data_IF_099351275561
#
_entry.id   IF_099351275561
#
_cell.length_a   1.000
_cell.length_b   1.000
_cell.length_c   1.000
_cell.angle_alpha   90.00
_cell.angle_beta   90.00
_cell.angle_gamma   90.00
#
_symmetry.space_group_name_H-M   'P 1'
#
loop_
_entity.id
_entity.type
_entity.pdbx_description
1 polymer ?
#
# COMPACT_ATOMS: atom_id res chain seq x y z
N UNK A 1 -17.08 -7.00 -17.73
CA UNK A 1 -17.21 -7.18 -19.03
C UNK A 1 -18.11 -5.78 -18.72
N UNK A 2 -18.78 -5.20 -17.77
CA UNK A 2 -19.43 -3.32 -17.47
C UNK A 2 -18.16 -2.53 -17.76
N UNK A 3 -16.90 -3.01 -17.18
CA UNK A 3 -15.77 -2.07 -17.18
C UNK A 3 -14.76 -2.02 -18.58
N UNK A 4 -15.42 -2.96 -19.09
CA UNK A 4 -14.10 -3.45 -20.55
C UNK A 4 -14.24 -5.06 -20.72
N UNK A 5 -12.58 -5.07 -20.86
CA UNK A 5 -12.45 -6.31 -21.15
C UNK A 5 -11.03 -6.78 -20.08
N UNK A 6 -10.71 -7.55 -19.76
CA UNK A 6 -9.41 -7.90 -19.00
C UNK A 6 -8.21 -7.74 -19.97
N UNK A 7 -7.40 -6.70 -19.36
CA UNK A 7 -6.34 -6.73 -19.84
C UNK A 7 -4.62 -7.12 -19.15
N UNK A 8 -5.35 -7.47 -18.22
CA UNK A 8 -4.54 -8.76 -17.31
C UNK A 8 -4.95 -9.57 -16.64
N UNK A 9 -4.49 -10.74 -17.26
CA UNK A 9 -5.31 -11.71 -16.43
C UNK A 9 -3.96 -12.61 -15.41
N UNK A 10 -3.81 -12.08 -14.43
CA UNK A 10 -2.12 -12.80 -13.49
C UNK A 10 -2.19 -11.29 -13.18
N UNK A 11 -2.54 -10.91 -11.74
CA UNK A 11 -1.90 -9.58 -11.34
C UNK A 11 -0.87 -10.02 -9.71
N UNK A 12 -0.11 -9.63 -10.00
CA UNK A 12 1.73 -8.71 -9.10
C UNK A 12 0.85 -8.92 -8.16
N UNK A 13 1.73 -9.04 -6.39
CA UNK A 13 1.05 -8.81 -5.92
C UNK A 13 2.60 -8.34 -4.66
N UNK A 14 2.23 -7.77 -4.01
CA UNK A 14 3.45 -7.38 -2.85
C UNK A 14 2.88 -7.63 -1.20
N UNK A 15 3.66 -8.09 -0.48
CA UNK A 15 3.51 -7.84 0.86
C UNK A 15 3.23 -6.78 1.46
N UNK A 16 2.19 -6.26 2.03
CA UNK A 16 1.93 -5.14 2.60
C UNK A 16 2.80 -5.25 4.35
N UNK A 17 2.95 -3.91 4.83
CA UNK A 17 3.36 -3.68 6.42
C UNK A 17 4.64 -4.64 7.19
N UNK A 18 5.04 -5.40 6.04
CA UNK A 18 6.52 -6.27 6.86
C UNK A 18 6.87 -5.26 8.12
N UNK A 19 6.77 -4.67 8.31
CA UNK A 19 7.32 -3.88 10.02
C UNK A 19 6.11 -4.54 11.24
N UNK A 20 5.50 -5.51 10.74
CA UNK A 20 4.31 -5.87 12.18
C UNK A 20 4.85 -7.72 11.61
N UNK A 21 5.74 -7.90 10.89
CA UNK A 21 6.29 -9.01 10.38
C UNK A 21 5.58 -9.51 9.64
N UNK A 22 5.59 -11.16 8.61
CA UNK A 22 5.37 -11.27 7.53
C UNK A 22 4.38 -12.97 8.00
N UNK A 23 3.91 -12.81 9.28
CA UNK A 23 3.33 -14.16 10.14
C UNK A 23 1.93 -14.01 10.33
N UNK A 24 1.13 -15.03 10.83
CA UNK A 24 0.00 -15.11 11.64
C UNK A 24 -0.50 -13.84 12.66
N UNK A 25 0.59 -13.74 13.17
CA UNK A 25 0.68 -12.92 14.99
C UNK A 25 1.49 -11.90 14.32
N UNK A 26 0.77 -10.28 14.95
CA UNK A 26 1.67 -9.20 14.39
C UNK A 26 2.75 -9.10 15.79
N UNK A 27 3.90 -8.68 15.21
CA UNK A 27 4.68 -8.45 16.05
C UNK A 27 5.71 -7.23 15.72
N UNK A 28 5.51 -6.17 16.38
CA UNK A 28 6.88 -5.23 15.69
C UNK A 28 8.29 -5.16 15.87
N UNK A 29 8.54 -4.68 14.39
CA UNK A 29 10.08 -4.97 13.92
C UNK A 29 10.60 -3.97 14.51
N UNK A 30 11.95 -4.08 15.12
CA UNK A 30 12.74 -3.26 15.81
C UNK A 30 14.49 -2.99 15.10
N UNK A 31 14.59 -4.22 15.26
CA UNK A 31 15.99 -4.59 14.60
C UNK A 31 16.21 -4.46 13.05
N UNK A 32 17.64 -4.33 12.14
CA UNK A 32 17.03 -4.55 11.12
C UNK A 32 17.45 -6.74 10.54
N UNK A 33 17.87 -7.10 11.36
CA UNK A 33 17.49 -8.15 11.19
C UNK A 33 16.46 -8.75 11.33
N UNK A 34 15.44 -8.66 11.96
CA UNK A 34 13.93 -8.72 12.31
C UNK A 34 13.44 -8.37 10.75
N UNK A 35 13.80 -7.34 10.25
CA UNK A 35 13.39 -6.58 8.81
C UNK A 35 13.35 -7.69 7.73
N UNK A 36 14.72 -7.91 7.87
CA UNK A 36 15.09 -9.20 6.68
C UNK A 36 14.44 -9.87 7.21
N UNK A 37 14.06 -10.69 7.69
CA UNK A 37 13.63 -11.73 8.45
C UNK A 37 12.13 -11.94 8.06
N UNK A 38 11.00 -10.99 8.04
CA UNK A 38 10.05 -10.84 7.52
C UNK A 38 10.19 -10.34 6.05
N UNK A 39 10.96 -10.00 5.31
CA UNK A 39 11.50 -9.77 3.65
C UNK A 39 11.45 -11.41 3.36
N UNK A 40 12.24 -12.05 4.13
CA UNK A 40 12.49 -13.46 3.65
C UNK A 40 11.52 -14.21 3.59
N UNK A 41 10.29 -14.05 4.66
CA UNK A 41 9.04 -14.69 4.62
C UNK A 41 8.47 -14.75 3.71
N UNK A 42 7.86 -13.36 3.46
CA UNK A 42 7.63 -13.12 2.23
C UNK A 42 7.95 -13.23 0.72
N UNK A 43 9.14 -13.59 0.41
CA UNK A 43 10.00 -13.81 -0.33
C UNK A 43 9.43 -15.83 -0.72
N UNK A 44 9.39 -15.98 0.15
CA UNK A 44 9.42 -17.83 0.51
C UNK A 44 8.19 -17.97 0.11
N UNK A 45 7.07 -17.21 -0.16
CA UNK A 45 5.33 -17.29 -0.40
C UNK A 45 5.59 -17.22 -2.00
N UNK A 46 6.89 -16.37 -2.76
CA UNK A 46 6.93 -16.17 -3.70
C UNK A 46 6.44 -14.56 -4.27
N UNK A 47 6.57 -13.50 -3.41
CA UNK A 47 6.47 -12.54 -3.48
C UNK A 47 7.65 -11.74 -3.66
N UNK A 48 7.57 -11.03 -4.86
CA UNK A 48 8.82 -10.34 -5.17
C UNK A 48 8.87 -8.95 -5.34
N UNK A 49 7.97 -7.99 -4.31
CA UNK A 49 8.01 -6.67 -3.70
C UNK A 49 7.35 -7.29 -2.21
N UNK A 50 7.95 -5.67 -1.31
CA UNK A 50 7.43 -5.73 -0.34
C UNK A 50 7.19 -4.08 0.21
N UNK A 51 6.17 -3.91 1.04
CA UNK A 51 6.27 -2.71 1.48
C UNK A 51 6.38 -2.30 2.98
N UNK A 52 6.90 -1.40 3.77
CA UNK A 52 7.74 -1.27 4.81
C UNK A 52 7.56 0.24 5.19
N UNK A 53 6.82 0.76 6.47
CA UNK A 53 6.92 1.67 7.18
C UNK A 53 8.00 1.32 8.16
N UNK A 54 9.83 2.31 7.82
CA UNK A 54 10.86 2.09 8.37
C UNK A 54 10.73 2.58 9.77
N UNK A 55 9.90 3.83 9.63
CA UNK A 55 10.19 5.06 10.75
C UNK A 55 8.70 4.55 11.92
N UNK A 56 7.61 4.00 11.28
CA UNK A 56 6.95 3.73 12.07
C UNK A 56 7.10 2.83 13.11
N UNK A 57 7.64 2.46 13.79
CA UNK A 57 8.26 1.25 14.47
C UNK A 57 8.99 1.77 15.10
N UNK A 58 9.44 2.07 16.71
CA UNK A 58 10.13 2.86 17.29
C UNK A 58 11.00 1.69 17.38
N UNK A 59 12.31 2.13 18.05
CA UNK A 59 13.33 1.16 18.73
C UNK A 59 13.35 0.55 19.97
N UNK A 60 12.35 0.79 20.69
CA UNK A 60 11.34 0.55 21.41
C UNK A 60 10.28 -0.26 21.71
N UNK A 61 9.74 -0.88 19.98
CA UNK A 61 8.92 -1.49 19.41
C UNK A 61 7.62 -0.63 19.80
N UNK A 62 7.59 0.56 20.24
CA UNK A 62 6.22 1.15 19.79
C UNK A 62 5.62 1.83 18.84
N UNK A 63 4.73 1.72 18.41
CA UNK A 63 4.30 2.73 17.14
C UNK A 63 4.45 4.08 17.21
N UNK A 64 5.01 4.70 16.54
CA UNK A 64 5.25 6.05 16.83
C UNK A 64 3.84 6.95 16.20
N UNK A 65 3.05 6.66 15.92
CA UNK A 65 2.15 7.47 15.69
C UNK A 65 0.77 7.58 16.89
N UNK A 66 1.15 6.41 17.76
CA UNK A 66 0.52 6.81 18.88
C UNK A 66 1.04 8.02 19.97
N UNK A 67 0.64 8.92 20.23
CA UNK A 67 0.78 9.95 20.44
C UNK A 67 1.41 10.30 21.94
N UNK A 68 1.82 9.05 22.67
CA UNK A 68 1.86 9.15 24.36
C UNK A 68 3.58 8.27 24.56
N UNK A 69 4.18 7.62 23.98
CA UNK A 69 5.37 7.26 24.11
C UNK A 69 6.27 7.12 22.42
N UNK A 70 6.04 8.21 21.91
CA UNK A 70 7.20 7.68 20.54
C UNK A 70 8.59 8.05 20.99
N UNK A 71 9.39 7.26 20.43
CA UNK A 71 10.83 7.21 20.56
C UNK A 71 11.64 8.55 20.03
N UNK A 72 10.95 8.68 18.48
CA UNK A 72 11.43 10.12 18.28
C UNK A 72 9.79 11.14 17.66
N UNK A 73 9.94 11.94 16.91
CA UNK A 73 9.18 12.87 16.38
C UNK A 73 9.96 12.43 14.44
N UNK A 74 8.18 12.70 13.97
CA UNK A 74 8.19 12.47 12.51
C UNK A 74 8.54 13.77 11.67
N UNK A 75 7.88 14.74 12.29
CA UNK A 75 8.24 16.08 11.79
C UNK A 75 9.50 16.90 12.41
N UNK A 76 9.84 17.87 11.58
CA UNK A 76 11.14 18.99 11.37
C UNK A 76 12.52 18.04 11.75
N UNK A 77 12.51 16.82 10.58
CA UNK A 77 13.81 16.28 10.93
C UNK A 77 14.18 15.21 11.92
N UNK A 78 14.94 14.63 11.26
CA UNK A 78 15.01 12.89 12.01
C UNK A 78 16.69 13.19 12.23
N UNK A 79 16.99 13.00 13.79
CA UNK A 79 18.03 13.15 14.18
C UNK A 79 18.91 11.52 13.82
N UNK A 80 19.93 11.72 13.37
CA UNK A 80 21.18 10.96 12.60
C UNK A 80 21.12 9.77 13.37
N UNK A 81 20.83 9.46 14.55
CA UNK A 81 20.36 8.16 15.00
C UNK A 81 19.49 7.33 14.31
N UNK A 82 18.66 7.73 14.31
CA UNK A 82 16.97 7.46 13.60
C UNK A 82 17.22 7.34 12.29
N UNK A 83 17.68 8.45 11.38
CA UNK A 83 18.35 8.04 10.35
C UNK A 83 19.19 6.70 10.01
N UNK A 84 20.28 7.29 10.76
CA UNK A 84 21.27 5.21 10.24
C UNK A 84 20.21 4.25 10.81
N UNK A 85 19.00 3.95 11.47
CA UNK A 85 17.99 3.39 12.04
C UNK A 85 18.08 2.39 10.84
N UNK A 86 16.76 3.54 10.60
CA UNK A 86 15.71 3.41 9.40
C UNK A 86 16.61 2.69 7.47
N UNK A 87 17.74 3.40 7.67
CA UNK A 87 18.77 2.86 6.61
C UNK A 87 19.23 1.57 6.56
N UNK A 88 19.53 1.04 7.89
CA UNK A 88 20.05 -0.03 8.63
C UNK A 88 18.98 -0.82 8.38
N UNK A 89 17.62 -0.98 8.25
CA UNK A 89 16.32 -1.91 8.36
C UNK A 89 16.28 -1.83 7.16
N UNK A 90 16.22 -0.75 6.29
CA UNK A 90 15.82 -0.84 4.30
C UNK A 90 16.71 -1.64 4.00
N UNK A 91 18.22 -1.40 4.51
CA UNK A 91 19.03 -1.95 3.96
C UNK A 91 19.23 -3.78 3.76
N UNK A 92 19.06 -3.57 5.08
CA UNK A 92 18.63 -5.46 5.65
C UNK A 92 17.97 -5.83 4.97
N UNK A 93 16.97 -5.47 4.65
CA UNK A 93 15.74 -5.57 3.15
C UNK A 93 16.48 -5.81 2.01
N UNK A 94 16.86 -5.17 1.58
CA UNK A 94 18.10 -5.27 -0.04
C UNK A 94 18.79 -6.01 0.06
N UNK A 95 19.39 -6.04 1.34
CA UNK A 95 20.32 -7.44 1.45
C UNK A 95 19.84 -8.68 0.99
N UNK A 96 18.78 -8.91 1.48
CA UNK A 96 17.91 -10.30 0.96
C UNK A 96 18.35 -10.82 -0.21
N UNK A 97 17.95 -9.84 -1.43
CA UNK A 97 17.71 -9.99 -2.67
C UNK A 97 17.97 -8.42 -3.41
N UNK A 98 18.81 -8.67 -4.94
CA UNK A 98 19.04 -7.41 -5.49
C UNK A 98 17.70 -7.34 -6.39
N UNK A 99 16.86 -8.17 -6.59
CA UNK A 99 15.96 -8.58 -7.41
C UNK A 99 14.35 -8.13 -6.62
N UNK A 100 14.63 -7.93 -5.44
CA UNK A 100 13.25 -7.68 -4.57
C UNK A 100 12.92 -6.11 -4.59
N UNK A 101 11.67 -5.86 -5.07
CA UNK A 101 10.94 -4.37 -5.06
C UNK A 101 11.14 -4.16 -3.89
N UNK A 102 11.66 -2.95 -3.17
CA UNK A 102 11.21 -2.13 -2.12
C UNK A 102 10.02 -0.84 -2.21
N UNK A 103 9.26 -0.94 -1.39
CA UNK A 103 8.04 -0.09 -0.89
C UNK A 103 8.31 0.96 0.37
N UNK A 104 8.53 1.92 0.18
CA UNK A 104 8.19 2.59 1.55
C UNK A 104 7.44 3.37 1.61
N UNK A 105 6.93 2.85 2.76
CA UNK A 105 5.50 4.09 3.36
C UNK A 105 5.68 4.83 4.37
N UNK A 106 5.16 6.15 4.68
CA UNK A 106 4.93 7.02 6.00
C UNK A 106 3.74 7.43 6.28
N UNK A 107 3.03 7.03 6.08
CA UNK A 107 1.26 7.24 5.98
C UNK A 107 1.16 8.48 6.16
N UNK A 108 1.51 10.07 5.41
CA UNK A 108 1.66 11.25 5.83
C UNK A 108 1.90 11.87 6.79
N UNK A 109 2.46 10.63 8.04
CA UNK A 109 3.16 11.63 9.15
C UNK A 109 4.15 12.45 8.83
N UNK A 110 4.78 12.32 8.44
CA UNK A 110 6.49 12.79 8.02
C UNK A 110 5.38 14.51 7.43
N UNK A 111 6.64 15.85 7.26
CA UNK A 111 6.54 17.20 7.01
C UNK A 111 7.48 16.97 5.50
N UNK A 112 7.06 17.53 4.90
CA UNK A 112 7.99 18.20 3.47
C UNK A 112 9.80 17.51 3.57
N UNK A 113 10.16 18.56 4.98
CA UNK A 113 11.32 18.49 5.16
C UNK A 113 12.04 16.94 5.24
N UNK A 114 10.62 16.61 6.47
CA UNK A 114 11.65 15.09 6.67
C UNK A 114 11.48 14.08 5.99
N UNK A 115 10.42 14.66 4.76
CA UNK A 115 10.28 13.40 3.75
C UNK A 115 11.51 13.27 2.45
N UNK A 116 11.75 14.69 2.86
CA UNK A 116 12.76 14.60 1.42
C UNK A 116 14.04 14.20 2.13
N UNK A 117 14.53 14.58 3.58
CA UNK A 117 15.72 13.84 4.19
C UNK A 117 15.47 12.64 4.49
N UNK A 118 15.02 12.25 4.56
CA UNK A 118 14.97 10.57 4.94
C UNK A 118 15.32 10.08 3.10
N UNK A 119 13.83 10.45 2.07
CA UNK A 119 14.25 9.93 0.97
C UNK A 119 15.65 10.23 0.17
N UNK A 120 16.28 11.31 0.73
CA UNK A 120 17.69 11.26 0.10
C UNK A 120 19.07 10.33 0.77
N UNK A 121 18.63 10.11 2.31
CA UNK A 121 19.48 8.93 2.85
C UNK A 121 19.22 7.17 2.48
N UNK A 122 18.06 7.12 1.74
CA UNK A 122 17.51 5.58 1.45
C UNK A 122 17.80 5.30 -0.38
N UNK A 123 17.83 6.64 -1.29
CA UNK A 123 17.37 6.31 -2.43
C UNK A 123 18.62 5.59 -3.42
N UNK A 124 19.77 5.33 -2.21
CA UNK A 124 20.87 4.60 -3.25
C UNK A 124 20.54 3.21 -2.79
N UNK A 125 19.22 2.73 -1.88
CA UNK A 125 18.71 1.12 -1.53
C UNK A 125 18.12 0.82 -3.08
N UNK A 126 17.96 1.34 -3.81
CA UNK A 126 16.89 1.34 -5.07
C UNK A 126 15.46 0.82 -4.86
N UNK A 127 14.82 2.05 -4.12
CA UNK A 127 13.18 2.31 -3.53
C UNK A 127 12.31 2.17 -4.93
N UNK A 128 11.34 0.63 -4.88
CA UNK A 128 10.46 1.55 -6.48
C UNK A 128 9.56 2.53 -6.23
N UNK A 129 8.53 2.92 -4.98
CA UNK A 129 8.52 4.01 -4.63
C UNK A 129 8.05 4.76 -3.18
N UNK A 130 7.88 5.86 -2.82
CA UNK A 130 7.87 6.42 -1.85
C UNK A 130 6.07 7.00 -1.63
N UNK A 131 5.39 6.23 -0.86
CA UNK A 131 3.67 6.11 -0.30
C UNK A 131 3.77 7.23 0.67
N UNK A 132 3.08 8.37 0.46
CA UNK A 132 2.06 9.15 1.41
C UNK A 132 3.62 9.78 2.21
N UNK A 133 4.29 10.78 1.43
CA UNK A 133 5.17 11.39 2.26
C UNK A 133 4.97 12.65 3.10
N UNK A 134 3.68 13.09 2.49
CA UNK A 134 3.20 14.42 3.41
C UNK A 134 1.61 14.18 2.84
N UNK A 135 0.76 14.99 4.04
CA UNK A 135 -0.58 14.90 3.93
C UNK A 135 -1.34 14.82 2.59
N UNK A 136 -1.97 13.97 2.25
CA UNK A 136 -2.85 13.83 0.97
C UNK A 136 -3.52 14.82 0.25
N UNK A 137 -3.78 16.13 0.95
CA UNK A 137 -4.83 16.85 0.89
C UNK A 137 -3.63 18.13 0.14
N UNK A 138 -2.59 17.96 -0.09
CA UNK A 138 -1.40 18.95 -0.44
C UNK A 138 -0.46 18.55 -1.88
N UNK A 139 -0.95 18.92 -3.16
CA UNK A 139 -0.67 18.29 -3.92
C UNK A 139 0.79 19.46 -3.70
N UNK A 140 1.00 20.43 -3.92
CA UNK A 140 1.98 21.46 -3.65
C UNK A 140 3.39 21.39 -2.84
N UNK A 141 3.46 20.54 -1.37
CA UNK A 141 4.20 19.82 -0.78
C UNK A 141 4.73 18.50 -1.63
N UNK A 142 3.82 17.91 -2.17
CA UNK A 142 3.56 16.58 -2.78
C UNK A 142 4.58 16.67 -3.99
N UNK A 143 4.50 18.08 -4.94
CA UNK A 143 5.08 18.28 -5.94
C UNK A 143 7.14 19.01 -5.76
N UNK A 144 6.66 19.68 -4.27
CA UNK A 144 7.99 20.14 -4.24
C UNK A 144 9.10 18.99 -3.20
N UNK A 145 8.50 18.03 -3.02
CA UNK A 145 9.25 16.57 -2.48
C UNK A 145 9.79 15.91 -3.75
N UNK A 146 8.92 15.55 -5.24
CA UNK A 146 9.36 15.11 -6.54
C UNK A 146 10.37 15.99 -7.19
N UNK A 147 10.24 17.56 -7.10
CA UNK A 147 11.37 17.65 -7.24
C UNK A 147 12.72 18.10 -6.60
N UNK A 148 13.01 17.42 -5.66
CA UNK A 148 14.11 17.23 -4.65
C UNK A 148 14.58 15.75 -4.33
N UNK A 149 13.66 14.53 -4.87
CA UNK A 149 14.57 13.19 -4.83
C UNK A 149 13.71 12.51 -5.66
N UNK A 150 14.89 11.71 -6.06
CA UNK A 150 15.19 10.86 -7.59
C UNK A 150 13.83 9.52 -7.25
N UNK A 151 13.04 9.15 -5.79
CA UNK A 151 12.55 8.06 -5.64
C UNK A 151 10.98 8.41 -6.14
N UNK A 152 10.31 7.51 -7.04
CA UNK A 152 9.26 7.82 -7.23
C UNK A 152 8.27 8.04 -6.02
N UNK A 153 7.38 9.09 -6.24
CA UNK A 153 6.18 9.24 -5.20
C UNK A 153 4.95 8.44 -5.84
N UNK A 154 4.23 8.03 -4.11
CA UNK A 154 3.05 7.22 -4.80
C UNK A 154 1.99 7.96 -3.95
N UNK A 155 0.64 8.13 -3.74
CA UNK A 155 -0.49 8.45 -2.90
C UNK A 155 -1.30 7.72 -3.28
N UNK A 156 -2.67 8.21 -2.35
CA UNK A 156 -3.99 7.76 -3.29
C UNK A 156 -5.22 7.03 -2.40
N UNK A 157 -4.94 6.67 -1.05
CA UNK A 157 -5.64 5.81 -0.57
C UNK A 157 -6.94 7.23 0.32
N UNK A 158 -6.31 8.62 0.53
CA UNK A 158 -7.10 9.32 1.35
C UNK A 158 -7.46 10.02 0.54
N UNK A 159 -7.20 10.16 -0.79
CA UNK A 159 -7.85 11.25 -1.87
C UNK A 159 -9.14 10.42 -2.63
N UNK A 160 -9.85 11.03 -2.94
CA UNK A 160 -11.40 10.63 -3.30
C UNK A 160 -11.66 11.91 -4.39
N UNK A 161 -12.56 10.97 -5.40
CA UNK A 161 -12.99 11.12 -6.35
C UNK A 161 -11.79 11.66 -7.86
N UNK A 162 -12.59 11.51 -9.06
CA UNK A 162 -11.22 12.45 -9.91
C UNK A 162 -11.02 13.90 -9.39
N UNK A 163 -11.91 14.84 -9.11
CA UNK A 163 -11.82 16.33 -8.59
C UNK A 163 -10.59 15.91 -7.32
N UNK A 164 -10.46 15.42 -6.65
CA UNK A 164 -9.59 15.00 -5.44
C UNK A 164 -7.99 14.24 -5.77
N UNK A 165 -8.22 13.80 -7.11
CA UNK A 165 -6.83 13.65 -7.87
C UNK A 165 -6.76 14.62 -8.90
N UNK A 166 -7.63 15.19 -9.59
CA UNK A 166 -6.86 15.96 -10.56
C UNK A 166 -5.71 17.21 -10.43
N UNK A 167 -5.69 17.78 -8.62
CA UNK A 167 -4.50 18.71 -8.65
C UNK A 167 -3.30 17.93 -9.08
N UNK A 168 -3.32 16.78 -8.65
CA UNK A 168 -1.77 15.77 -8.33
C UNK A 168 -1.70 15.57 -9.96
N UNK A 169 -2.42 15.09 -10.99
CA UNK A 169 -1.88 15.00 -11.76
C UNK A 169 -1.50 16.36 -12.70
N UNK A 170 -2.16 17.46 -12.68
CA UNK A 170 -2.08 18.72 -13.15
C UNK A 170 -1.16 19.49 -12.72
N UNK A 171 -0.45 19.27 -11.58
CA UNK A 171 1.08 19.72 -11.57
C UNK A 171 1.63 18.56 -11.59
N UNK A 172 1.51 17.21 -11.94
CA UNK A 172 2.12 16.08 -12.40
C UNK A 172 3.14 15.59 -10.82
N UNK A 173 2.49 15.52 -9.70
CA UNK A 173 3.44 15.33 -8.31
C UNK A 173 3.46 13.65 -8.18
N UNK A 174 2.79 12.92 -8.90
CA UNK A 174 2.65 11.74 -8.68
C UNK A 174 3.28 10.65 -10.29
N UNK A 175 3.59 9.30 -9.85
CA UNK A 175 3.69 8.91 -9.98
C UNK A 175 3.03 7.14 -10.66
N UNK A 176 3.03 6.99 -8.87
CA UNK A 176 1.99 6.30 -8.87
C UNK A 176 0.38 6.66 -7.97
N UNK A 177 -0.75 6.28 -8.65
CA UNK A 177 -1.79 6.56 -7.58
C UNK A 177 -2.44 5.14 -7.15
N UNK A 178 -2.81 5.76 -5.53
CA UNK A 178 -3.29 4.48 -4.55
C UNK A 178 -4.81 4.49 -4.14
N UNK A 179 -6.04 4.57 -5.29
CA UNK A 179 -7.60 4.60 -5.08
C UNK A 179 -7.60 3.45 -4.32
N UNK A 180 -8.35 3.68 -3.57
CA UNK A 180 -8.87 2.72 -2.74
C UNK A 180 -10.89 2.54 -2.85
N UNK A 181 -10.73 1.26 -3.75
CA UNK A 181 -12.46 1.51 -4.20
C UNK A 181 -13.54 1.46 -3.00
N UNK A 182 -13.37 0.96 -1.85
CA UNK A 182 -14.41 1.74 -0.71
C UNK A 182 -14.57 2.91 -0.30
N UNK A 183 -13.48 3.85 -0.38
CA UNK A 183 -13.11 5.42 -0.47
C UNK A 183 -13.44 6.26 -1.41
N UNK A 184 -12.76 6.29 -2.46
CA UNK A 184 -12.63 6.92 -3.72
C UNK A 184 -13.85 7.11 -4.00
N UNK A 185 -15.13 6.42 -4.21
CA UNK A 185 -16.25 6.52 -5.12
C UNK A 185 -16.80 5.33 -5.37
N UNK A 186 -16.55 3.86 -5.20
CA UNK A 186 -16.66 2.89 -5.75
C UNK A 186 -15.85 2.23 -6.99
N UNK A 187 -16.36 0.82 -7.46
CA UNK A 187 -15.93 0.79 -8.65
C UNK A 187 -15.50 1.47 -9.73
N UNK A 188 -16.86 2.23 -10.37
CA UNK A 188 -16.80 2.78 -11.52
C UNK A 188 -16.13 4.18 -11.10
N UNK A 189 -16.31 4.89 -10.60
CA UNK A 189 -15.00 6.32 -10.15
C UNK A 189 -13.83 5.46 -9.57
N UNK A 190 -13.25 4.63 -9.12
CA UNK A 190 -12.10 3.75 -9.53
C UNK A 190 -11.85 4.02 -10.65
N UNK A 191 -12.27 3.44 -11.78
CA UNK A 191 -11.48 3.10 -12.68
C UNK A 191 -11.88 4.36 -13.79
N UNK A 192 -12.60 5.21 -13.36
CA UNK A 192 -12.14 6.83 -14.03
C UNK A 192 -11.29 7.01 -13.34
N UNK A 193 -10.73 7.29 -12.28
CA UNK A 193 -9.64 7.66 -11.95
C UNK A 193 -8.68 6.96 -12.53
N UNK A 194 -8.32 5.58 -13.06
CA UNK A 194 -7.10 4.91 -13.31
C UNK A 194 -7.10 5.47 -14.79
N UNK A 195 -8.05 5.65 -15.58
CA UNK A 195 -8.50 5.88 -16.87
C UNK A 195 -7.81 7.80 -17.09
N UNK A 196 -8.27 8.52 -16.14
CA UNK A 196 -7.53 9.97 -16.24
C UNK A 196 -6.12 9.80 -15.80
N UNK A 197 -5.31 8.77 -14.62
CA UNK A 197 -4.05 8.35 -14.50
C UNK A 197 -3.22 8.47 -15.80
N UNK A 198 -4.06 7.25 -16.55
CA UNK A 198 -3.19 6.80 -17.72
C UNK A 198 -2.79 8.01 -19.16
N UNK A 199 -3.91 8.65 -18.67
CA UNK A 199 -3.78 9.87 -19.69
C UNK A 199 -2.59 10.89 -19.38
N UNK A 200 -2.18 10.56 -17.96
CA UNK A 200 -0.80 11.47 -17.83
C UNK A 200 0.26 10.68 -17.66
N UNK A 201 0.52 9.58 -17.78
CA UNK A 201 1.28 8.11 -17.96
C UNK A 201 1.55 7.84 -16.35
N UNK A 202 0.59 8.10 -15.29
CA UNK A 202 0.73 7.45 -13.91
C UNK A 202 0.52 6.40 -13.88
N UNK A 203 1.15 5.39 -13.47
CA UNK A 203 0.89 4.03 -12.67
C UNK A 203 0.05 3.71 -11.65
N UNK A 204 -0.76 2.66 -11.84
CA UNK A 204 -1.95 2.64 -10.63
C UNK A 204 -1.87 1.30 -9.79
N UNK A 205 -1.68 1.62 -8.41
CA UNK A 205 -1.81 0.55 -7.40
C UNK A 205 -2.86 0.32 -6.66
N UNK A 206 -3.86 -0.14 -6.55
CA UNK A 206 -5.32 -0.10 -5.61
C UNK A 206 -4.71 -0.06 -4.46
N UNK A 207 -4.87 0.46 -3.34
CA UNK A 207 -5.02 0.56 -1.71
C UNK A 207 -5.77 -0.54 -1.33
N UNK A 208 -5.53 -1.66 -0.62
CA UNK A 208 -6.29 -3.04 -0.37
C UNK A 208 -5.58 -2.91 1.31
N UNK A 209 -6.16 -2.18 2.20
CA UNK A 209 -6.44 -2.43 3.59
C UNK A 209 -7.94 -2.88 4.04
N UNK A 210 -8.66 -3.52 3.22
CA UNK A 210 -9.76 -3.81 3.97
C UNK A 210 -9.45 -5.38 3.89
N UNK A 211 -11.17 -6.00 4.49
CA UNK A 211 -11.30 -7.20 4.19
C UNK A 211 -11.57 -7.85 2.93
N UNK A 212 -11.73 -9.37 3.16
CA UNK A 212 -11.32 -9.94 1.60
C UNK A 212 -12.98 -9.47 0.41
N UNK A 213 -13.54 -8.86 0.56
CA UNK A 213 -15.00 -7.88 -0.40
C UNK A 213 -14.20 -7.08 -0.98
N UNK A 214 -13.52 -6.30 -0.21
CA UNK A 214 -12.37 -4.98 -0.82
C UNK A 214 -11.45 -5.49 -1.62
N UNK A 215 -10.60 -6.68 -1.21
CA UNK A 215 -9.78 -7.39 -2.34
C UNK A 215 -10.71 -7.43 -3.52
N UNK A 216 -11.87 -8.60 -3.22
CA UNK A 216 -12.74 -9.02 -4.46
C UNK A 216 -12.72 -7.41 -5.33
N UNK A 217 -12.93 -6.75 -4.68
CA UNK A 217 -13.84 -5.50 -5.53
C UNK A 217 -12.14 -4.83 -6.34
N UNK A 218 -11.18 -4.64 -5.73
CA UNK A 218 -9.86 -4.47 -6.35
C UNK A 218 -9.21 -4.67 -7.58
N UNK A 219 -9.53 -6.26 -7.57
CA UNK A 219 -9.18 -7.37 -8.38
C UNK A 219 -10.15 -7.29 -10.18
N UNK A 220 -11.68 -6.72 -9.31
CA UNK A 220 -12.45 -6.81 -10.60
C UNK A 220 -11.68 -4.73 -11.35
N UNK A 221 -11.29 -4.17 -10.64
CA UNK A 221 -10.39 -3.07 -11.40
C UNK A 221 -9.24 -3.65 -11.99
N UNK A 222 -8.20 -3.92 -11.38
CA UNK A 222 -6.69 -3.91 -11.62
C UNK A 222 -6.64 -4.87 -12.67
N UNK A 223 -7.36 -5.66 -12.99
CA UNK A 223 -7.53 -6.37 -14.39
C UNK A 223 -8.02 -5.57 -15.70
N UNK A 224 -8.75 -4.77 -15.38
CA UNK A 224 -9.22 -4.08 -16.32
C UNK A 224 -8.31 -2.60 -17.06
N UNK A 225 -7.36 -2.32 -16.46
CA UNK A 225 -6.57 -1.10 -16.12
C UNK A 225 -5.26 -1.06 -17.04
N UNK A 226 -4.99 -0.63 -18.42
CA UNK A 226 -3.69 -0.81 -18.70
C UNK A 226 -2.84 -0.17 -18.14
N UNK A 227 -2.56 0.65 -16.81
CA UNK A 227 -1.90 1.19 -16.33
C UNK A 227 -1.54 0.77 -15.08
N UNK A 228 -2.00 -0.60 -14.88
CA UNK A 228 -1.47 -1.65 -13.68
C UNK A 228 -0.71 -1.77 -12.97
N UNK A 229 0.06 -1.23 -11.70
CA UNK A 229 1.56 -1.71 -11.59
C UNK A 229 1.59 -2.89 -11.01
N UNK A 230 0.94 -3.02 -9.78
CA UNK A 230 0.71 -4.22 -8.55
C UNK A 230 0.03 -4.27 -7.38
N UNK A 231 -0.62 -5.43 -7.54
CA UNK A 231 -1.83 -5.26 -6.01
C UNK A 231 -0.78 -5.34 -4.69
N UNK A 232 -1.77 -4.88 -3.72
CA UNK A 232 -1.58 -4.70 -2.74
C UNK A 232 -2.23 -5.95 -1.83
N UNK A 233 -1.23 -7.07 -1.21
CA UNK A 233 -1.63 -7.91 -0.47
C UNK A 233 -1.41 -7.27 1.32
N UNK A 234 -2.22 -7.08 2.12
CA UNK A 234 -2.22 -6.23 3.21
C UNK A 234 -1.59 -7.67 4.79
N UNK A 235 -1.11 -7.28 5.33
CA UNK A 235 -0.54 -8.46 6.36
C UNK A 235 -1.54 -8.67 6.98
N UNK A 236 -3.31 -7.82 7.02
CA UNK A 236 -4.21 -8.57 7.96
C UNK A 236 -5.05 -9.01 6.79
N UNK A 237 -4.67 -8.94 5.62
CA UNK A 237 -5.46 -10.21 4.78
C UNK A 237 -4.94 -11.30 4.60
N UNK A 238 -3.72 -11.90 5.15
CA UNK A 238 -3.30 -13.40 5.46
C UNK A 238 -3.91 -13.81 6.57
N UNK A 239 -4.51 -12.88 7.60
CA UNK A 239 -5.07 -13.57 8.79
C UNK A 239 -6.26 -14.35 8.63
N UNK A 240 -6.06 -15.55 9.47
CA UNK A 240 -7.29 -16.73 9.28
C UNK A 240 -8.55 -15.78 9.62
N UNK A 241 -8.72 -15.24 10.54
CA UNK A 241 -9.90 -14.36 11.35
C UNK A 241 -10.93 -13.33 10.07
N UNK A 242 -9.76 -13.03 9.21
CA UNK A 242 -10.36 -12.02 8.43
C UNK A 242 -10.66 -12.95 7.14
N UNK A 243 -10.14 -13.54 6.48
CA UNK A 243 -10.39 -14.09 5.17
C UNK A 243 -11.81 -15.43 5.57
N UNK A 244 -12.14 -15.76 6.81
CA UNK A 244 -12.81 -17.06 6.92
C UNK A 244 -14.20 -16.12 7.05
N UNK A 245 -14.11 -14.65 6.69
CA UNK A 245 -15.64 -13.23 7.03
C UNK A 245 -16.37 -13.74 5.49
N UNK A 246 -15.33 -14.02 4.50
CA UNK A 246 -16.26 -14.47 3.35
C UNK A 246 -15.80 -15.69 2.70
N UNK A 247 -16.90 -15.76 2.02
CA UNK A 247 -17.14 -18.12 1.03
C UNK A 247 -15.80 -18.02 0.44
N UNK A 248 -14.94 -17.31 -0.87
CA UNK A 248 -13.94 -17.23 -1.36
C UNK A 248 -12.48 -16.50 -0.80
N UNK A 249 -11.68 -17.58 -0.43
CA UNK A 249 -9.87 -17.34 -0.03
C UNK A 249 -9.27 -16.70 -1.83
N UNK A 250 -9.06 -15.49 -1.92
CA UNK A 250 -8.66 -14.80 -2.97
C UNK A 250 -7.30 -14.69 -1.93
N UNK A 251 -6.11 -15.78 -1.94
CA UNK A 251 -4.44 -15.34 -2.05
C UNK A 251 -3.86 -15.82 -2.98
N UNK A 252 -2.82 -14.85 -2.75
CA UNK A 252 -1.62 -14.65 -3.61
C UNK A 252 -1.18 -16.19 -4.08
N UNK A 253 -1.19 -16.70 -5.21
CA UNK A 253 0.15 -17.93 -5.22
C UNK A 253 1.33 -17.18 -5.74
N UNK A 254 2.86 -17.78 -5.37
CA UNK A 254 3.72 -17.48 -6.02
C UNK A 254 3.54 -16.34 -6.23
N UNK A 255 3.08 -15.32 -5.15
CA UNK A 255 2.84 -13.91 -5.28
C UNK A 255 2.50 -13.07 -6.53
N UNK A 256 1.29 -13.99 -7.15
CA UNK A 256 0.37 -13.35 -8.47
C UNK A 256 -1.34 -14.06 -7.99
N UNK A 257 -2.00 -13.24 -7.78
CA UNK A 257 -3.32 -13.28 -7.84
C UNK A 257 -3.98 -13.83 -9.19
N UNK A 258 -4.97 -14.55 -9.55
CA UNK A 258 -5.94 -14.97 -10.62
C UNK A 258 -7.54 -14.21 -9.76
N UNK A 259 -7.84 -13.28 -11.11
CA UNK A 259 -9.34 -12.56 -10.88
C UNK A 259 -10.21 -13.41 -10.92
N UNK A 260 -11.39 -13.45 -10.27
CA UNK A 260 -12.32 -14.22 -10.18
C UNK A 260 -13.54 -14.19 -10.87
N UNK A 261 -13.90 -15.28 -11.54
CA UNK A 261 -14.27 -15.00 -12.61
C UNK A 261 -16.08 -15.64 -12.03
N UNK A 262 -16.56 -15.38 -11.23
CA UNK A 262 -17.76 -15.33 -10.38
C UNK A 262 -18.78 -14.56 -10.69
N UNK A 263 -20.01 -14.18 -10.39
CA UNK A 263 -21.12 -13.18 -10.77
C UNK A 263 -20.66 -11.95 -9.40
N UNK A 264 -21.03 -11.04 -9.75
CA UNK A 264 -20.84 -9.32 -9.56
C UNK A 264 -19.32 -9.01 -8.99
N UNK A 265 -18.70 -8.92 -8.08
CA UNK A 265 -17.12 -8.75 -7.65
C UNK A 265 -16.42 -10.34 -7.46
N UNK A 266 -17.36 -11.06 -7.73
CA UNK A 266 -16.80 -12.40 -7.33
C UNK A 266 -16.19 -13.19 -5.27
N UNK A 267 -17.32 -12.10 -4.97
CA UNK A 267 -17.49 -12.39 -3.60
C UNK A 267 -18.61 -12.57 -2.76
N UNK A 268 -18.67 -13.28 -1.59
CA UNK A 268 -20.01 -13.18 -0.71
C UNK A 268 -19.34 -13.27 0.87
N UNK A 269 -20.34 -12.80 1.67
CA UNK A 269 -19.84 -13.15 2.84
C UNK A 269 -20.55 -14.61 3.57
N UNK A 270 -19.83 -15.21 4.41
CA UNK A 270 -19.99 -16.65 4.70
C UNK A 270 -21.16 -16.13 5.95
N UNK A 271 -21.84 -17.37 5.66
CA UNK A 271 -23.15 -17.80 6.52
C UNK A 271 -22.82 -17.60 7.87
N UNK A 272 -21.72 -18.10 8.60
CA UNK A 272 -21.16 -18.02 9.63
C UNK A 272 -20.96 -16.23 9.93
N UNK A 273 -20.06 -15.51 9.28
CA UNK A 273 -20.30 -13.70 9.16
C UNK A 273 -21.46 -13.22 9.45
N UNK A 274 -22.63 -13.61 8.41
CA UNK A 274 -23.77 -13.43 8.29
C UNK A 274 -24.86 -13.41 9.98
N UNK A 275 -24.41 -14.09 10.63
CA UNK A 275 -25.14 -14.82 11.73
C UNK A 275 -24.86 -13.90 12.68
N UNK A 276 -23.72 -13.46 13.17
CA UNK A 276 -23.13 -12.53 13.70
C UNK A 276 -22.79 -11.53 13.94
N UNK A 277 -23.96 -10.54 12.51
CA UNK A 277 -23.46 -9.13 12.05
C UNK A 277 -25.30 -8.50 12.40
N UNK A 278 -24.72 -7.50 12.69
CA UNK A 278 -26.05 -6.44 12.55
C UNK A 278 -26.96 -6.46 11.46
N UNK A 279 -28.30 -6.53 10.89
CA UNK A 279 -28.69 -6.16 9.69
C UNK A 279 -29.61 -5.04 9.93
N UNK A 280 -29.49 -4.21 9.14
CA UNK A 280 -30.27 -2.27 9.03
C UNK A 280 -31.02 -2.51 7.92
N UNK A 281 -32.01 -2.67 7.51
CA UNK A 281 -32.75 -2.29 6.43
C UNK A 281 -33.08 -1.57 6.19
N UNK A 282 -32.70 -0.36 5.18
CA UNK A 282 -32.77 1.21 4.63
C UNK A 282 -33.89 1.13 3.48
N UNK A 283 -35.44 1.40 3.85
CA UNK A 283 -36.30 1.31 2.94
C UNK A 283 -36.24 2.83 2.23
N UNK A 284 -36.37 3.13 0.87
CA UNK A 284 -36.71 3.92 0.23
C UNK A 284 -37.67 4.75 0.38
#
# INVERSE_FOLDING_TARGET
QMLGGKTNESLRAYASQIQFDWDLEDKNMTSPDEYAQAAKKAMAQGYTAVKVDPVGVGASGNWQRTNQESDWRLRGQLPNKVLELVRARVKAIRECSDDLDIIIELHSFTDTSTAIQLANYIEDLNIMYYEEPVHPLNPVSMREIRDKINIPIASGERIYTRLGYRPFFENRSLSVIQPDVCLCGGISETKKICDMADTYDVKVQVHVCGGPISTAAALQVETVIPNFLIHEEHSYAIKQGLRETCVYDYMPNNGYLKVPELPGIGQEISPETMEKTFVYSVTL
#
